data_IF_726825001295
#
_entry.id   IF_726825001295
#
_cell.length_a   1.000
_cell.length_b   1.000
_cell.length_c   1.000
_cell.angle_alpha   90.00
_cell.angle_beta   90.00
_cell.angle_gamma   90.00
#
_symmetry.space_group_name_H-M   'P 1'
#
loop_
_entity.id
_entity.type
_entity.pdbx_description
1 polymer ?
#
# COMPACT_ATOMS: atom_id res chain seq x y z
N UNK A 1 -44.68 21.47 -14.87
CA UNK A 1 -43.14 21.07 -14.79
C UNK A 1 -43.31 20.31 -13.82
N UNK A 2 -42.53 18.72 -14.02
CA UNK A 2 -42.62 17.73 -13.25
C UNK A 2 -41.11 18.01 -12.55
N UNK A 3 -41.24 17.77 -11.26
CA UNK A 3 -40.33 17.42 -10.16
C UNK A 3 -39.17 15.97 -10.55
N UNK A 4 -37.98 16.08 -10.26
CA UNK A 4 -36.98 15.19 -10.15
C UNK A 4 -36.79 14.44 -8.49
N UNK A 5 -37.55 13.09 -8.83
CA UNK A 5 -37.19 11.86 -7.83
C UNK A 5 -35.74 11.78 -8.16
N UNK A 6 -35.33 12.21 -6.78
CA UNK A 6 -33.85 11.27 -5.81
C UNK A 6 -33.61 9.68 -5.79
N UNK A 7 -33.07 9.27 -6.93
CA UNK A 7 -32.93 8.22 -6.62
C UNK A 7 -31.84 7.54 -6.16
N UNK A 8 -32.41 6.59 -4.48
CA UNK A 8 -31.84 6.21 -3.49
C UNK A 8 -31.31 4.44 -4.35
N UNK A 9 -30.21 4.44 -4.46
CA UNK A 9 -29.27 3.21 -5.06
C UNK A 9 -29.38 2.24 -3.63
N UNK A 10 -30.36 1.30 -3.39
CA UNK A 10 -30.72 0.39 -2.43
C UNK A 10 -29.69 -0.43 -2.53
N UNK A 11 -28.27 -0.55 -1.83
CA UNK A 11 -27.44 -0.99 -1.61
C UNK A 11 -27.40 -3.12 -1.27
N UNK A 12 -27.29 -3.35 -2.23
CA UNK A 12 -27.60 -5.49 -1.88
C UNK A 12 -26.85 -5.92 -1.07
N UNK A 13 -26.39 -5.97 -0.05
CA UNK A 13 -25.33 -6.88 0.80
C UNK A 13 -25.71 -8.29 0.05
N UNK A 14 -25.11 -8.53 0.18
CA UNK A 14 -24.80 -9.91 -1.06
C UNK A 14 -24.47 -10.88 0.42
N UNK A 15 -24.99 -12.17 0.04
CA UNK A 15 -24.28 -13.42 0.98
C UNK A 15 -22.94 -13.46 1.41
N UNK A 16 -21.98 -13.49 0.36
CA UNK A 16 -20.84 -13.54 0.18
C UNK A 16 -19.94 -12.73 1.53
N UNK A 17 -20.55 -10.96 0.65
CA UNK A 17 -20.03 -9.92 1.39
C UNK A 17 -20.80 -10.32 2.95
N UNK A 18 -21.42 -11.06 3.35
CA UNK A 18 -22.05 -11.09 5.21
C UNK A 18 -21.11 -12.31 5.64
N UNK A 19 -20.68 -13.16 4.48
CA UNK A 19 -19.17 -14.28 5.23
C UNK A 19 -18.07 -13.57 5.09
N UNK A 20 -17.54 -12.59 4.06
CA UNK A 20 -16.52 -11.85 4.25
C UNK A 20 -16.52 -10.90 5.61
N UNK A 21 -17.48 -10.11 5.87
CA UNK A 21 -17.70 -9.64 7.07
C UNK A 21 -17.50 -10.66 8.66
N UNK A 22 -18.19 -11.50 8.60
CA UNK A 22 -17.98 -12.70 9.48
C UNK A 22 -16.66 -13.81 9.67
N UNK A 23 -15.81 -13.53 8.21
CA UNK A 23 -14.16 -14.44 8.57
C UNK A 23 -13.52 -12.78 8.93
N UNK A 24 -13.97 -11.59 8.72
CA UNK A 24 -12.81 -10.12 9.28
C UNK A 24 -13.16 -10.16 10.92
N UNK A 25 -14.19 -10.46 11.46
CA UNK A 25 -14.65 -10.57 12.94
C UNK A 25 -13.78 -11.65 13.40
N UNK A 26 -13.77 -12.44 12.89
CA UNK A 26 -13.16 -13.95 13.28
C UNK A 26 -11.72 -13.57 13.29
N UNK A 27 -11.65 -12.64 12.41
CA UNK A 27 -10.01 -13.01 12.36
C UNK A 27 -9.60 -11.58 13.37
N UNK A 28 -10.45 -10.69 13.61
CA UNK A 28 -9.86 -9.74 14.15
C UNK A 28 -9.76 -9.74 15.72
N UNK A 29 -10.42 -11.38 16.23
CA UNK A 29 -10.67 -11.45 17.76
C UNK A 29 -9.32 -12.64 17.87
N UNK A 30 -8.99 -13.16 17.41
CA UNK A 30 -7.57 -14.11 17.78
C UNK A 30 -6.37 -14.35 17.82
N UNK A 31 -5.90 -14.12 19.36
CA UNK A 31 -4.77 -14.21 19.85
C UNK A 31 -4.00 -15.37 19.91
N UNK A 32 -4.84 -16.68 19.39
CA UNK A 32 -4.10 -17.71 19.66
C UNK A 32 -3.93 -18.27 18.90
N UNK A 33 -3.28 -19.38 17.56
CA UNK A 33 -2.88 -20.52 17.29
C UNK A 33 -1.60 -20.86 18.05
N UNK A 34 -1.44 -21.94 18.91
CA UNK A 34 -0.43 -22.59 18.88
C UNK A 34 -0.55 -24.04 17.96
N UNK A 35 0.07 -24.55 16.98
CA UNK A 35 0.36 -25.79 16.69
C UNK A 35 0.33 -26.72 17.32
N UNK A 36 -0.29 -27.79 17.61
CA UNK A 36 -0.35 -28.85 18.67
C UNK A 36 1.16 -30.18 17.89
N UNK A 37 2.22 -30.12 18.59
CA UNK A 37 2.82 -31.41 18.00
C UNK A 37 2.35 -32.92 18.90
N UNK A 38 2.15 -33.95 17.78
CA UNK A 38 1.80 -34.95 18.23
C UNK A 38 2.44 -36.06 17.06
N UNK A 39 3.38 -37.25 17.54
CA UNK A 39 3.92 -38.11 17.41
C UNK A 39 4.44 -38.99 16.03
N UNK A 40 5.55 -39.30 15.91
CA UNK A 40 6.63 -40.04 15.48
C UNK A 40 5.64 -41.13 15.21
N UNK A 41 6.14 -41.81 13.74
CA UNK A 41 6.11 -43.09 13.43
C UNK A 41 6.88 -43.31 11.97
N UNK A 42 7.88 -43.46 11.71
CA UNK A 42 8.58 -44.08 10.26
C UNK A 42 7.52 -44.39 9.33
N UNK A 43 8.02 -44.50 8.06
CA UNK A 43 8.21 -45.54 7.41
C UNK A 43 7.91 -44.91 5.56
N UNK A 44 9.00 -45.04 4.14
CA UNK A 44 9.21 -45.84 3.30
C UNK A 44 8.79 -44.42 2.21
N UNK A 45 9.02 -43.42 1.30
CA UNK A 45 9.10 -42.95 0.11
C UNK A 45 7.83 -43.29 -0.50
N UNK A 46 7.22 -41.99 -0.73
CA UNK A 46 6.38 -41.58 -2.21
C UNK A 46 6.50 -40.13 -1.88
N UNK A 47 7.01 -39.77 -2.93
CA UNK A 47 6.89 -38.75 -3.66
C UNK A 47 5.42 -37.74 -3.70
N UNK A 48 4.74 -37.02 -2.76
CA UNK A 48 4.00 -36.80 -2.11
C UNK A 48 4.12 -35.05 -2.68
N UNK A 49 3.75 -34.55 -3.81
CA UNK A 49 3.36 -33.15 -3.85
C UNK A 49 2.27 -32.94 -2.60
N UNK A 50 3.40 -31.94 -1.58
CA UNK A 50 2.71 -31.16 -0.15
C UNK A 50 1.35 -30.24 -0.88
N UNK A 51 0.19 -30.65 -0.75
CA UNK A 51 -0.65 -29.50 -1.05
C UNK A 51 0.17 -28.47 -0.83
N UNK A 52 0.29 -27.28 -1.83
CA UNK A 52 0.34 -25.88 -1.50
C UNK A 52 -0.96 -25.37 -1.26
N UNK A 53 -1.68 -25.55 0.01
CA UNK A 53 -3.05 -25.91 0.69
C UNK A 53 -3.48 -24.23 0.14
N UNK A 54 -4.59 -23.91 -0.05
CA UNK A 54 -5.50 -23.08 -0.13
C UNK A 54 -5.14 -21.30 -0.62
N UNK A 55 -4.33 -21.00 0.05
CA UNK A 55 -3.70 -19.52 0.17
C UNK A 55 -3.78 -18.51 -0.59
N UNK A 56 -3.12 -19.25 -1.94
CA UNK A 56 -3.91 -18.33 -3.01
C UNK A 56 -5.39 -17.76 -3.35
N UNK A 57 -6.13 -18.55 -2.99
CA UNK A 57 -7.51 -18.17 -3.17
C UNK A 57 -7.69 -16.94 -2.18
N UNK A 58 -7.09 -17.12 -0.43
CA UNK A 58 -7.29 -16.49 0.10
C UNK A 58 -6.57 -14.84 0.26
N UNK A 59 -5.30 -14.83 -0.34
CA UNK A 59 -4.34 -14.16 -0.72
C UNK A 59 -5.37 -13.52 -2.04
N UNK A 60 -5.96 -14.00 -3.07
CA UNK A 60 -6.57 -12.96 -4.06
C UNK A 60 -7.56 -12.37 -3.32
N UNK A 61 -8.81 -13.01 -2.39
CA UNK A 61 -9.74 -11.90 -1.68
C UNK A 61 -9.18 -11.20 -0.78
N UNK A 62 -8.09 -11.09 0.04
CA UNK A 62 -7.48 -10.34 0.27
C UNK A 62 -6.72 -8.69 -0.44
N UNK A 63 -6.37 -9.20 -1.13
CA UNK A 63 -5.84 -8.04 -2.35
C UNK A 63 -6.68 -7.56 -3.03
N UNK A 64 -8.02 -8.11 -3.32
CA UNK A 64 -9.43 -7.44 -3.79
C UNK A 64 -9.86 -6.85 -2.91
N UNK A 65 -9.89 -7.10 -1.66
CA UNK A 65 -10.63 -6.04 -0.47
C UNK A 65 -9.37 -5.11 -0.50
N UNK A 66 -8.07 -5.11 -0.21
CA UNK A 66 -6.86 -4.23 -0.56
C UNK A 66 -7.45 -2.79 -1.48
N UNK A 67 -7.13 -3.48 -2.67
CA UNK A 67 -7.36 -2.68 -3.76
C UNK A 67 -8.92 -2.21 -3.95
N UNK A 68 -9.75 -2.42 -3.53
CA UNK A 68 -11.41 -1.88 -2.75
C UNK A 68 -11.23 -0.71 -2.37
N UNK A 69 -10.45 -0.85 -1.39
CA UNK A 69 -10.04 -0.30 -0.16
C UNK A 69 -9.99 1.12 -0.72
N UNK A 70 -10.49 2.20 0.27
CA UNK A 70 -10.46 3.99 -0.14
C UNK A 70 -9.68 4.48 1.26
N UNK A 71 -8.59 4.29 1.65
CA UNK A 71 -7.99 4.88 2.93
C UNK A 71 -8.47 6.22 2.46
N UNK A 72 -8.18 6.71 3.61
CA UNK A 72 -8.52 8.75 3.48
C UNK A 72 -6.82 9.24 4.09
N UNK A 73 -5.93 9.45 3.04
CA UNK A 73 -4.98 10.69 3.21
C UNK A 73 -4.57 11.18 4.48
N UNK A 74 -5.81 11.92 4.79
CA UNK A 74 -5.90 12.74 5.74
C UNK A 74 -5.83 12.28 7.04
N UNK A 75 -5.78 10.85 7.31
CA UNK A 75 -5.84 10.57 8.94
C UNK A 75 -3.90 10.03 8.98
N UNK A 76 -3.32 10.20 8.49
CA UNK A 76 -1.68 10.44 8.32
C UNK A 76 -1.02 11.68 8.20
N UNK A 77 -1.46 12.55 7.89
CA UNK A 77 -1.32 13.97 7.90
C UNK A 77 -1.70 15.16 9.15
N UNK A 78 -0.50 16.04 9.96
CA UNK A 78 -1.41 16.94 11.02
C UNK A 78 -2.57 17.63 10.27
N UNK A 79 -3.40 17.76 11.47
CA UNK A 79 -4.41 18.74 11.26
C UNK A 79 -4.40 20.08 10.10
N UNK A 80 -3.66 20.51 11.11
CA UNK A 80 -2.90 21.87 9.70
C UNK A 80 -2.36 21.51 8.61
N UNK A 81 -1.91 20.39 8.47
CA UNK A 81 -1.22 20.39 7.24
C UNK A 81 -2.42 19.79 6.47
N UNK A 82 -3.53 19.17 6.55
CA UNK A 82 -5.06 18.69 6.00
C UNK A 82 -5.47 19.96 5.41
N UNK A 83 -5.73 20.81 6.10
CA UNK A 83 -6.64 22.41 5.86
C UNK A 83 -6.07 22.58 4.53
N UNK A 84 -4.41 22.20 4.91
CA UNK A 84 -3.76 23.25 3.23
C UNK A 84 -3.89 22.44 1.87
N UNK A 85 -4.37 20.55 1.86
CA UNK A 85 -4.34 20.28 1.04
C UNK A 85 -5.84 20.63 -0.18
N UNK A 86 -5.27 20.69 -1.31
CA UNK A 86 -6.41 21.17 -2.30
C UNK A 86 -6.47 19.97 -3.25
N UNK A 87 -5.80 18.99 -3.58
CA UNK A 87 -5.94 17.60 -4.06
C UNK A 87 -4.96 16.81 -3.88
N UNK A 88 -5.37 15.81 -3.38
CA UNK A 88 -4.57 14.16 -3.46
C UNK A 88 -4.51 13.85 -4.84
N UNK A 89 -3.07 13.22 -5.37
CA UNK A 89 -2.73 12.73 -6.82
C UNK A 89 -3.86 10.87 -6.63
N UNK A 90 -4.07 10.70 -7.51
CA UNK A 90 -4.45 8.96 -7.21
C UNK A 90 -3.44 8.54 -6.45
N UNK A 91 -3.89 7.08 -5.72
CA UNK A 91 -3.03 6.46 -4.94
C UNK A 91 -2.31 5.34 -6.06
N UNK A 92 -0.46 5.57 -5.88
CA UNK A 92 0.47 4.20 -6.10
C UNK A 92 0.00 3.50 -4.86
N UNK A 93 -0.59 2.16 -5.59
CA UNK A 93 -0.67 0.83 -4.49
C UNK A 93 0.82 -0.20 -4.90
N UNK A 94 1.15 -0.45 -3.94
CA UNK A 94 2.62 -1.41 -3.75
C UNK A 94 2.48 -2.36 -2.34
N UNK A 95 2.71 -3.90 -2.77
CA UNK A 95 3.29 -4.55 -1.89
C UNK A 95 4.55 -4.24 -1.59
N UNK A 96 5.54 -4.24 -0.49
CA UNK A 96 7.07 -4.09 -0.22
C UNK A 96 7.61 -5.40 -0.69
N UNK A 97 8.89 -4.91 -1.19
CA UNK A 97 9.73 -5.76 -1.22
C UNK A 97 11.05 -5.50 -0.31
N UNK A 98 11.86 -6.80 -0.37
CA UNK A 98 13.09 -6.57 0.33
C UNK A 98 13.71 -6.01 -0.14
N UNK A 99 13.84 -5.20 -1.92
CA UNK A 99 14.60 -4.50 -2.10
C UNK A 99 14.21 -2.67 -1.71
N UNK A 100 13.25 -2.89 -1.26
CA UNK A 100 12.47 -1.38 -0.28
C UNK A 100 12.82 -1.14 1.07
N UNK A 101 12.81 -2.04 1.61
CA UNK A 101 13.10 -2.38 3.27
C UNK A 101 14.90 -2.74 3.00
N UNK A 102 15.26 -3.04 2.67
CA UNK A 102 17.01 -3.59 3.16
C UNK A 102 17.95 -2.35 3.51
N UNK A 103 18.07 -2.33 4.18
CA UNK A 103 19.40 -1.66 4.76
C UNK A 103 20.06 -0.67 3.84
N UNK A 104 21.12 -1.36 3.23
CA UNK A 104 21.54 -1.24 1.84
C UNK A 104 21.10 -0.20 1.06
N UNK A 105 19.21 -0.97 0.61
CA UNK A 105 19.16 -0.34 -0.61
C UNK A 105 18.55 1.08 -0.34
N UNK A 106 18.17 1.82 0.71
CA UNK A 106 17.53 2.37 1.08
C UNK A 106 16.89 3.57 0.41
N UNK A 107 15.74 2.96 -0.52
CA UNK A 107 14.86 3.77 -1.61
C UNK A 107 13.48 2.27 -1.63
N UNK A 108 12.37 3.38 -1.83
CA UNK A 108 11.23 3.21 -2.30
C UNK A 108 11.12 3.25 -3.80
N UNK A 109 11.17 1.95 -4.43
CA UNK A 109 11.19 2.68 -6.01
C UNK A 109 8.94 2.29 -6.33
N UNK A 110 9.11 3.72 -7.01
CA UNK A 110 7.82 3.58 -7.33
C UNK A 110 7.64 2.77 -9.16
N UNK A 111 6.61 2.61 -9.74
CA UNK A 111 6.00 2.12 -10.79
C UNK A 111 6.44 3.49 -11.74
N UNK A 112 6.99 3.33 -12.82
CA UNK A 112 7.13 4.41 -13.95
C UNK A 112 6.32 4.81 -14.66
N UNK A 113 5.03 3.93 -15.01
CA UNK A 113 3.97 4.61 -15.66
C UNK A 113 2.60 4.81 -14.83
N UNK A 114 2.49 4.65 -13.57
CA UNK A 114 1.88 4.74 -12.16
C UNK A 114 2.26 6.65 -11.89
N UNK A 115 2.94 6.64 -11.74
CA UNK A 115 4.08 7.65 -11.51
C UNK A 115 3.76 9.02 -11.97
N UNK A 116 3.86 8.72 -13.84
CA UNK A 116 3.23 9.35 -14.97
C UNK A 116 1.99 9.47 -15.03
N UNK A 117 0.83 8.43 -14.85
CA UNK A 117 -0.39 8.70 -14.78
C UNK A 117 -0.93 9.70 -13.94
N UNK A 118 -0.73 8.88 -12.24
CA UNK A 118 -1.27 9.25 -11.63
C UNK A 118 -0.38 10.52 -10.56
N UNK A 119 0.39 10.94 -10.66
CA UNK A 119 1.48 11.88 -10.16
C UNK A 119 1.73 13.02 -10.92
N UNK A 120 2.54 13.11 -12.20
CA UNK A 120 2.54 14.02 -13.09
C UNK A 120 1.47 15.20 -13.29
N UNK A 121 0.24 14.62 -12.73
CA UNK A 121 -0.71 15.91 -13.00
C UNK A 121 -0.34 16.60 -12.04
N UNK A 122 0.02 16.60 -10.85
CA UNK A 122 0.65 17.40 -9.74
C UNK A 122 2.01 18.00 -9.49
N UNK A 123 2.92 18.13 -10.86
CA UNK A 123 3.93 18.38 -10.95
C UNK A 123 3.76 19.59 -12.15
N UNK A 124 5.15 20.55 -11.73
CA UNK A 124 5.13 21.22 -12.78
C UNK A 124 6.27 20.80 -14.35
N UNK A 125 6.03 21.31 -15.19
CA UNK A 125 6.87 20.95 -16.38
C UNK A 125 8.39 20.75 -16.01
N UNK A 126 8.93 21.63 -15.21
CA UNK A 126 10.11 22.07 -14.62
C UNK A 126 10.84 21.07 -13.61
N UNK A 127 9.54 20.87 -12.52
CA UNK A 127 9.95 19.58 -11.75
C UNK A 127 9.91 18.44 -12.06
N UNK A 128 9.44 18.16 -13.49
CA UNK A 128 9.49 17.01 -14.26
C UNK A 128 10.63 16.61 -14.96
N UNK A 129 11.23 17.97 -15.15
CA UNK A 129 12.79 17.63 -15.85
C UNK A 129 13.67 17.84 -14.62
N UNK A 130 13.79 18.55 -13.88
CA UNK A 130 14.06 18.30 -12.37
C UNK A 130 14.56 17.02 -11.41
N UNK A 131 14.01 15.84 -11.95
CA UNK A 131 13.53 14.78 -11.22
C UNK A 131 14.53 13.92 -11.77
N UNK A 132 15.32 14.07 -12.45
CA UNK A 132 17.06 13.50 -12.76
C UNK A 132 17.81 13.76 -11.23
N UNK A 133 18.00 15.25 -10.92
CA UNK A 133 18.50 15.81 -9.78
C UNK A 133 17.94 15.43 -8.91
N UNK A 134 16.53 15.48 -8.51
CA UNK A 134 15.67 15.42 -7.34
C UNK A 134 15.43 16.38 -6.87
N UNK A 135 13.55 16.34 -6.69
CA UNK A 135 12.90 17.15 -5.65
C UNK A 135 12.89 16.80 -4.15
N UNK A 136 12.96 17.49 -3.07
CA UNK A 136 12.66 17.71 -1.71
C UNK A 136 11.24 17.96 -1.68
N UNK A 137 11.14 16.58 -0.50
CA UNK A 137 9.65 16.53 -0.31
C UNK A 137 9.47 16.23 0.57
N UNK A 138 8.81 16.23 2.12
CA UNK A 138 8.08 15.75 3.29
C UNK A 138 7.01 14.78 2.87
N UNK A 139 7.73 13.88 3.58
CA UNK A 139 6.95 12.74 3.51
C UNK A 139 6.16 11.94 5.08
N UNK A 140 4.77 11.82 4.96
CA UNK A 140 3.96 11.92 6.20
C UNK A 140 3.15 10.17 5.76
N UNK A 141 3.43 9.55 7.17
CA UNK A 141 3.15 8.18 7.40
C UNK A 141 2.50 8.08 8.89
N UNK A 142 1.94 6.71 9.08
CA UNK A 142 1.26 6.23 10.16
C UNK A 142 1.95 6.83 11.40
N UNK A 143 1.50 7.00 12.52
CA UNK A 143 1.70 7.59 13.36
C UNK A 143 1.98 8.82 13.62
N UNK A 144 1.95 9.35 12.91
CA UNK A 144 2.31 11.18 12.61
C UNK A 144 3.47 11.56 12.38
N UNK A 145 4.36 10.17 11.60
CA UNK A 145 5.41 10.29 11.83
C UNK A 145 5.84 11.12 10.36
N UNK A 146 6.61 11.78 10.32
CA UNK A 146 7.12 13.00 9.04
C UNK A 146 8.73 13.24 8.83
N UNK A 147 8.74 12.98 7.74
CA UNK A 147 10.32 12.88 7.31
C UNK A 147 10.52 14.10 5.73
N UNK A 148 12.10 14.43 6.07
CA UNK A 148 12.13 14.93 4.37
C UNK A 148 12.58 14.14 3.85
N UNK A 149 12.44 13.60 2.19
CA UNK A 149 13.02 12.79 1.79
C UNK A 149 13.37 13.43 0.10
N UNK A 150 14.14 12.94 -1.20
CA UNK A 150 14.33 13.38 -2.34
C UNK A 150 13.64 12.56 -3.17
N UNK A 151 12.66 12.76 -3.45
CA UNK A 151 12.06 12.21 -5.50
C UNK A 151 12.47 12.27 -6.63
N UNK A 152 13.52 11.36 -6.94
CA UNK A 152 13.95 11.32 -7.84
C UNK A 152 13.69 10.59 -9.36
N UNK A 153 14.59 10.41 -10.36
CA UNK A 153 14.50 9.56 -10.82
C UNK A 153 15.89 8.39 -10.85
N UNK A 154 15.64 7.54 -10.53
CA UNK A 154 17.15 6.80 -10.34
C UNK A 154 17.23 5.70 -11.82
N UNK A 155 18.12 6.34 -12.44
CA UNK A 155 18.04 5.80 -14.22
C UNK A 155 16.80 6.32 -14.59
N UNK A 156 15.97 4.85 -15.31
CA UNK A 156 14.57 5.53 -15.41
C UNK A 156 13.79 4.74 -14.41
N UNK A 157 13.84 4.31 -12.85
CA UNK A 157 12.60 4.15 -12.18
C UNK A 157 12.86 5.20 -11.31
N UNK A 158 11.42 6.34 -11.32
CA UNK A 158 10.87 7.10 -10.19
C UNK A 158 11.37 6.01 -8.69
N UNK A 159 12.13 7.28 -7.63
CA UNK A 159 12.51 6.67 -6.25
C UNK A 159 12.29 7.55 -5.34
N UNK A 160 11.94 7.23 -3.39
CA UNK A 160 11.78 7.98 -2.86
C UNK A 160 13.02 7.63 -2.04
N UNK A 161 13.85 8.40 -2.18
CA UNK A 161 15.60 8.38 -0.97
C UNK A 161 15.77 9.30 0.11
N UNK A 162 16.81 8.80 0.69
CA UNK A 162 17.65 10.15 1.84
C UNK A 162 17.01 9.95 2.88
N UNK A 163 15.79 10.06 2.93
CA UNK A 163 15.14 9.70 3.98
C UNK A 163 14.46 8.25 4.40
N UNK A 164 14.18 7.86 4.05
CA UNK A 164 13.07 6.12 3.43
C UNK A 164 13.70 5.20 4.30
N UNK A 165 15.25 5.47 4.77
CA UNK A 165 15.08 4.42 6.19
C UNK A 165 14.84 4.58 6.88
N UNK A 166 15.21 6.04 7.83
CA UNK A 166 14.12 6.27 9.02
C UNK A 166 12.86 6.34 8.85
N UNK A 167 12.46 6.22 7.87
CA UNK A 167 10.60 5.84 7.80
C UNK A 167 10.53 4.31 8.14
N UNK A 168 11.14 3.56 7.00
CA UNK A 168 10.81 2.23 7.78
C UNK A 168 11.20 1.63 8.64
N UNK A 169 12.22 2.29 9.29
CA UNK A 169 12.61 1.85 10.82
C UNK A 169 11.09 2.67 12.06
N UNK A 170 10.96 4.16 11.25
CA UNK A 170 9.92 4.48 12.25
C UNK A 170 8.30 3.80 12.38
N UNK A 171 7.87 3.48 10.92
CA UNK A 171 7.07 2.88 10.84
C UNK A 171 6.61 1.22 10.41
N UNK A 172 8.33 0.46 11.14
CA UNK A 172 8.57 -0.40 11.30
C UNK A 172 7.41 -1.35 9.89
N UNK A 173 8.07 -1.11 9.04
CA UNK A 173 7.63 -1.56 7.98
C UNK A 173 8.65 -3.03 7.12
N UNK A 174 8.08 -3.40 6.63
CA UNK A 174 8.33 -5.21 6.39
C UNK A 174 8.03 -5.71 5.00
N UNK A 175 9.06 -6.49 4.36
CA UNK A 175 8.49 -6.86 2.96
C UNK A 175 7.69 -7.56 2.90
N UNK A 176 6.68 -7.77 1.97
CA UNK A 176 6.06 -8.98 1.24
C UNK A 176 4.46 -8.82 2.32
N UNK A 177 5.01 -8.63 3.51
CA UNK A 177 3.42 -8.19 4.84
C UNK A 177 2.45 -6.86 4.55
N UNK A 178 3.84 -5.97 4.34
CA UNK A 178 3.34 -4.46 4.30
C UNK A 178 2.81 -4.42 2.82
N UNK A 179 1.57 -3.45 2.86
CA UNK A 179 0.92 -3.01 1.39
C UNK A 179 0.49 -1.62 1.56
N UNK A 180 0.94 -0.65 0.91
CA UNK A 180 0.93 0.79 0.78
C UNK A 180 0.37 1.61 -0.33
N UNK A 181 -0.36 2.55 0.18
CA UNK A 181 -1.08 3.73 -0.86
C UNK A 181 -0.16 5.08 -0.42
N UNK A 182 -0.06 5.31 -1.73
CA UNK A 182 0.90 6.35 -1.82
C UNK A 182 0.46 7.18 -2.54
N UNK A 183 0.47 8.90 -1.78
CA UNK A 183 -0.32 9.90 -2.13
C UNK A 183 0.59 10.74 -2.56
N UNK A 184 0.33 11.64 -3.86
CA UNK A 184 1.38 12.87 -3.84
C UNK A 184 -0.12 14.05 -3.90
N UNK A 185 0.58 14.98 -2.67
CA UNK A 185 -0.46 16.49 -2.46
C UNK A 185 0.78 17.66 -2.91
N UNK A 186 -0.09 18.48 -2.87
CA UNK A 186 0.71 20.17 -3.08
C UNK A 186 0.22 20.92 -1.63
N UNK A 187 0.93 21.20 -0.67
CA UNK A 187 0.69 22.21 0.27
C UNK A 187 0.01 23.48 -0.26
N UNK A 188 -1.20 24.17 -0.23
CA UNK A 188 -1.70 25.07 -0.80
C UNK A 188 -0.72 26.80 -0.34
N UNK A 189 -0.02 26.82 0.58
CA UNK A 189 0.54 28.08 0.75
C UNK A 189 1.90 27.84 0.06
N UNK A 190 2.74 27.00 0.47
CA UNK A 190 3.64 26.80 -0.23
C UNK A 190 4.48 26.27 -1.46
N UNK A 191 3.43 26.12 -1.67
CA UNK A 191 3.46 24.79 -3.04
C UNK A 191 4.55 23.94 -3.66
N UNK A 192 4.90 23.48 -1.98
CA UNK A 192 5.68 22.41 -1.49
C UNK A 192 5.12 20.92 -2.60
N UNK A 193 6.00 19.64 -2.71
CA UNK A 193 5.65 18.70 -2.78
C UNK A 193 5.23 17.98 -2.04
N UNK A 194 4.17 17.14 -1.06
CA UNK A 194 4.50 16.24 -0.75
C UNK A 194 4.08 14.96 -0.64
N UNK A 195 4.35 14.15 0.29
CA UNK A 195 3.56 12.52 -0.08
C UNK A 195 2.82 12.33 1.08
N UNK A 196 1.74 10.99 1.11
CA UNK A 196 1.74 10.37 2.25
C UNK A 196 1.55 9.28 2.15
N UNK A 197 1.84 8.82 2.73
CA UNK A 197 2.06 6.95 2.88
C UNK A 197 0.97 6.67 4.13
N UNK A 198 0.03 5.64 3.54
CA UNK A 198 -0.47 4.56 4.17
C UNK A 198 -0.13 3.31 4.29
N UNK A 199 -0.27 2.59 5.35
CA UNK A 199 0.38 0.99 5.75
C UNK A 199 -0.75 0.37 5.97
N UNK A 200 -0.79 -0.84 5.24
CA UNK A 200 -2.05 -2.00 5.78
C UNK A 200 -1.24 -3.46 5.95
N UNK A 201 -1.49 -3.76 7.22
CA UNK A 201 -0.31 -5.13 6.84
C UNK A 201 -0.95 -6.49 7.26
N UNK A 202 -0.69 -7.57 6.44
CA UNK A 202 -1.07 -9.14 6.00
C UNK A 202 0.09 -9.97 6.26
N UNK A 203 -0.35 -10.14 8.00
CA UNK A 203 0.45 -11.38 8.34
C UNK A 203 0.69 -13.09 7.95
N UNK A 204 -0.23 -12.75 6.79
CA UNK A 204 -0.64 -14.30 5.83
C UNK A 204 0.21 -14.22 4.78
N UNK A 205 0.40 -13.03 4.41
CA UNK A 205 1.25 -13.01 3.37
C UNK A 205 2.57 -12.58 3.03
N UNK A 206 3.29 -13.58 3.36
CA UNK A 206 5.08 -13.58 3.36
C UNK A 206 5.63 -13.74 2.49
N UNK A 207 5.20 -13.80 1.51
CA UNK A 207 6.04 -13.90 -0.19
C UNK A 207 5.68 -12.65 -0.98
N UNK A 208 6.33 -12.39 -2.17
CA UNK A 208 6.27 -11.94 -3.39
C UNK A 208 4.36 -12.59 -4.03
N UNK A 209 3.74 -11.55 -4.25
CA UNK A 209 2.32 -11.71 -4.95
C UNK A 209 2.75 -12.71 -6.38
N UNK A 210 2.04 -13.57 -6.05
CA UNK A 210 2.25 -14.07 -7.81
C UNK A 210 1.74 -13.01 -8.83
N UNK A 211 2.06 -13.07 -10.26
CA UNK A 211 1.94 -12.15 -11.22
C UNK A 211 0.81 -11.90 -11.59
N UNK A 212 -0.31 -12.59 -11.23
CA UNK A 212 -1.25 -12.75 -11.66
C UNK A 212 -2.16 -12.09 -10.99
N UNK A 213 -1.76 -11.92 -9.44
CA UNK A 213 -2.59 -11.19 -8.65
C UNK A 213 -1.98 -9.53 -8.63
N UNK A 214 -0.89 -9.46 -8.73
CA UNK A 214 0.38 -8.60 -8.75
C UNK A 214 -0.29 -7.40 -10.04
N UNK A 215 -0.35 -8.10 -11.62
CA UNK A 215 -0.59 -7.30 -12.69
C UNK A 215 -2.15 -6.78 -12.17
N UNK A 216 -3.28 -6.81 -10.94
CA UNK A 216 -4.74 -6.48 -11.00
C UNK A 216 -4.55 -4.92 -9.70
N UNK A 217 -2.66 -5.27 -9.68
CA UNK A 217 -2.66 -4.18 -8.26
C UNK A 217 -2.77 -2.48 -8.94
N UNK A 218 -1.62 -2.94 -10.24
CA UNK A 218 -1.03 -1.93 -11.34
C UNK A 218 -1.51 -1.51 -12.57
#
# INVERSE_FOLDING_TARGET
>A
MPTSAEETTDVRITRQDKRAAKILVALSRNKRYHPREGDEKNSSNKKGKAEKEDNSKETMMIIKAWNLAKPDPVENIPSRVAKLVDQFSQPIKKQLTVSDVKEDQRRLMLGKDEVKKKMHPLLTGSEIKRLTEGLDVTVYGPGKVSRTMRFKMWSSTPVLTSGWKGFVDACDLKEHCDFIHIWMFRRRETRELCFVIDKTKYSTITKPLAKEISDQIN
#
